data_IF_583543721887
#
_entry.id   IF_583543721887
#
_cell.length_a   1.000
_cell.length_b   1.000
_cell.length_c   1.000
_cell.angle_alpha   90.00
_cell.angle_beta   90.00
_cell.angle_gamma   90.00
#
_symmetry.space_group_name_H-M   'P 1'
#
loop_
_entity.id
_entity.type
_entity.pdbx_description
1 polymer ?
#
# COMPACT_ATOMS: atom_id res chain seq x y z
N UNK A 1 -51.38 -9.21 46.66
CA UNK A 1 -51.42 -8.14 45.97
C UNK A 1 -50.17 -8.83 44.84
N UNK A 2 -50.20 -9.75 44.07
CA UNK A 2 -48.58 -10.05 43.64
C UNK A 2 -48.27 -9.67 42.25
N UNK A 3 -47.73 -8.66 42.15
CA UNK A 3 -47.41 -7.55 40.58
C UNK A 3 -47.22 -6.07 40.70
N UNK A 4 -47.04 -5.56 41.28
CA UNK A 4 -46.66 -3.70 42.02
C UNK A 4 -45.82 -4.23 41.66
N UNK A 5 -45.00 -2.92 41.17
CA UNK A 5 -43.34 -2.64 40.78
C UNK A 5 -43.28 -1.53 41.93
N UNK A 6 -42.00 -2.15 42.88
CA UNK A 6 -41.81 -1.38 44.19
C UNK A 6 -40.78 -0.75 44.17
N UNK A 7 -40.24 0.48 44.70
CA UNK A 7 -39.54 1.19 44.81
C UNK A 7 -38.17 0.79 44.48
N UNK A 8 -37.63 -0.48 45.22
CA UNK A 8 -36.49 -1.55 45.01
C UNK A 8 -36.59 -1.80 43.87
N UNK A 9 -37.65 -2.39 42.73
CA UNK A 9 -37.58 -2.63 41.96
C UNK A 9 -37.00 -1.65 40.76
N UNK A 10 -37.79 -0.20 40.92
CA UNK A 10 -37.21 0.89 40.27
C UNK A 10 -35.77 1.15 40.11
N UNK A 11 -35.25 1.33 41.85
CA UNK A 11 -33.74 1.65 41.84
C UNK A 11 -32.51 0.30 41.88
N UNK A 12 -33.32 -1.00 40.99
CA UNK A 12 -32.59 -1.90 40.28
C UNK A 12 -32.71 -1.42 38.84
N UNK A 13 -33.67 -1.24 38.84
CA UNK A 13 -33.73 -0.59 36.88
C UNK A 13 -32.48 0.31 36.80
N UNK A 14 -32.58 1.34 37.58
CA UNK A 14 -32.23 2.57 37.41
C UNK A 14 -30.44 2.20 37.23
N UNK A 15 -30.43 1.35 38.71
CA UNK A 15 -28.76 1.22 38.75
C UNK A 15 -28.48 0.26 37.15
N UNK A 16 -29.11 -0.26 36.59
CA UNK A 16 -29.14 -1.58 35.19
C UNK A 16 -29.03 -0.98 34.25
N UNK A 17 -29.50 0.56 34.21
CA UNK A 17 -29.63 1.02 33.07
C UNK A 17 -27.91 2.16 33.21
N UNK A 18 -28.09 2.70 34.45
CA UNK A 18 -26.48 3.42 34.59
C UNK A 18 -25.13 2.60 34.40
N UNK A 19 -25.05 1.40 34.91
CA UNK A 19 -24.60 0.39 34.46
C UNK A 19 -24.58 0.25 33.35
N UNK A 20 -25.56 0.13 31.78
CA UNK A 20 -25.23 -0.20 30.74
C UNK A 20 -24.44 1.16 29.77
N UNK A 21 -25.04 2.33 30.57
CA UNK A 21 -24.31 3.42 30.15
C UNK A 21 -22.82 3.38 30.45
N UNK A 22 -22.16 3.31 31.74
CA UNK A 22 -20.61 2.72 32.08
C UNK A 22 -20.30 1.83 31.18
N UNK A 23 -20.44 0.94 30.72
CA UNK A 23 -20.61 0.03 29.69
C UNK A 23 -20.20 0.38 28.47
N UNK A 24 -21.04 1.08 27.59
CA UNK A 24 -21.01 1.64 26.26
C UNK A 24 -20.12 2.93 26.22
N UNK A 25 -20.13 3.35 27.38
CA UNK A 25 -19.36 4.58 27.18
C UNK A 25 -17.34 4.49 27.74
N UNK A 26 -17.43 2.98 27.65
CA UNK A 26 -15.40 2.16 27.90
C UNK A 26 -16.04 2.15 29.39
N UNK A 27 -16.50 2.60 30.18
CA UNK A 27 -16.00 2.85 31.48
C UNK A 27 -16.06 2.09 32.37
N UNK A 28 -16.86 0.39 32.14
CA UNK A 28 -16.52 -0.74 32.21
C UNK A 28 -16.37 -1.65 31.45
N UNK A 29 -15.61 -2.76 31.23
CA UNK A 29 -15.44 -3.56 30.38
C UNK A 29 -16.20 -4.96 30.52
N UNK A 30 -17.12 -5.52 31.45
CA UNK A 30 -18.09 -6.13 31.81
C UNK A 30 -19.03 -5.94 32.26
N UNK A 31 -19.98 -6.49 31.77
CA UNK A 31 -21.78 -6.23 32.19
C UNK A 31 -22.37 -7.49 32.96
N UNK A 32 -22.48 -6.38 34.66
CA UNK A 32 -23.51 -7.84 35.17
C UNK A 32 -24.42 -8.08 35.12
N UNK A 33 -25.26 -9.31 34.28
CA UNK A 33 -26.53 -9.03 34.38
C UNK A 33 -27.22 -9.84 35.31
N UNK A 34 -28.18 -9.11 35.62
CA UNK A 34 -29.94 -9.01 36.48
C UNK A 34 -30.45 -10.44 36.29
N UNK A 35 -30.18 -11.81 36.52
CA UNK A 35 -31.44 -13.06 35.99
C UNK A 35 -32.58 -12.81 36.57
N UNK A 36 -32.78 -12.35 37.84
CA UNK A 36 -34.04 -12.20 38.55
C UNK A 36 -34.10 -11.51 39.61
N UNK A 37 -35.40 -10.49 40.14
CA UNK A 37 -35.15 -9.37 41.22
C UNK A 37 -36.81 -10.32 41.98
N UNK A 38 -36.92 -11.39 41.89
CA UNK A 38 -38.18 -12.03 42.41
C UNK A 38 -39.77 -11.49 41.88
N UNK A 39 -39.69 -10.50 41.05
CA UNK A 39 -41.00 -9.82 40.45
C UNK A 39 -40.81 -10.64 38.98
N UNK A 40 -41.61 -11.29 38.41
CA UNK A 40 -41.85 -11.72 37.77
C UNK A 40 -42.00 -10.70 35.96
N UNK A 41 -42.65 -9.85 36.31
CA UNK A 41 -42.48 -8.60 35.58
C UNK A 41 -41.44 -8.03 34.85
N UNK A 42 -40.55 -7.45 36.32
CA UNK A 42 -39.75 -6.70 36.05
C UNK A 42 -38.70 -7.96 35.66
N UNK A 43 -38.01 -9.15 35.75
CA UNK A 43 -37.64 -10.41 35.20
C UNK A 43 -37.75 -10.49 33.67
N UNK A 44 -38.66 -10.26 33.61
CA UNK A 44 -39.34 -10.68 31.68
C UNK A 44 -38.86 -9.60 31.00
N UNK A 45 -38.71 -8.19 31.69
CA UNK A 45 -38.09 -7.21 30.98
C UNK A 45 -36.70 -7.19 30.90
N UNK A 46 -35.90 -7.36 32.07
CA UNK A 46 -34.87 -7.85 32.43
C UNK A 46 -33.75 -8.87 31.29
N UNK A 47 -34.61 -9.42 31.06
CA UNK A 47 -34.03 -11.00 30.58
C UNK A 47 -34.14 -10.16 28.95
N UNK A 48 -35.34 -9.48 28.36
CA UNK A 48 -34.97 -9.22 27.32
C UNK A 48 -33.88 -7.78 26.84
N UNK A 49 -34.07 -7.33 28.07
CA UNK A 49 -32.81 -6.09 28.04
C UNK A 49 -31.11 -7.63 27.53
N UNK A 50 -30.80 -8.53 28.87
CA UNK A 50 -30.00 -8.96 29.00
C UNK A 50 -29.44 -9.34 27.30
N UNK A 51 -30.47 -10.02 26.80
CA UNK A 51 -30.54 -10.29 25.46
C UNK A 51 -29.63 -9.12 24.49
N UNK A 52 -30.97 -8.00 24.79
CA UNK A 52 -29.99 -6.91 23.83
C UNK A 52 -28.58 -6.08 24.24
N UNK A 53 -28.10 -6.55 25.58
CA UNK A 53 -26.64 -5.82 25.96
C UNK A 53 -25.45 -6.64 25.41
N UNK A 54 -26.04 -8.11 25.42
CA UNK A 54 -24.84 -9.28 24.77
C UNK A 54 -25.04 -8.80 23.24
N UNK A 55 -25.91 -8.53 22.49
CA UNK A 55 -25.94 -8.35 21.31
C UNK A 55 -25.00 -7.11 20.96
N UNK A 56 -25.11 -6.29 21.79
CA UNK A 56 -24.50 -4.64 22.24
C UNK A 56 -22.95 -5.22 22.10
N UNK A 57 -22.97 -6.00 23.28
CA UNK A 57 -21.15 -6.22 23.70
C UNK A 57 -20.47 -7.11 22.62
N UNK A 58 -21.40 -7.88 22.24
CA UNK A 58 -20.67 -8.44 20.88
C UNK A 58 -20.16 -7.89 19.60
N UNK A 59 -21.18 -6.75 19.08
CA UNK A 59 -20.32 -6.04 18.37
C UNK A 59 -20.14 -4.93 18.63
N UNK A 60 -19.64 -4.64 19.90
CA UNK A 60 -18.88 -3.60 20.42
C UNK A 60 -17.24 -4.24 20.00
N UNK A 61 -17.07 -5.67 20.50
CA UNK A 61 -15.76 -6.26 20.60
C UNK A 61 -15.77 -6.71 19.29
N UNK A 62 -16.42 -7.18 18.63
CA UNK A 62 -16.05 -7.28 16.95
C UNK A 62 -15.82 -5.84 16.30
N UNK A 63 -16.42 -4.80 16.42
CA UNK A 63 -15.78 -3.53 16.38
C UNK A 63 -14.53 -2.93 16.70
N UNK A 64 -13.80 -3.63 17.99
CA UNK A 64 -12.94 -3.22 18.82
C UNK A 64 -11.72 -3.92 18.09
N UNK A 65 -12.04 -4.93 17.34
CA UNK A 65 -11.20 -5.82 16.84
C UNK A 65 -11.13 -5.43 15.44
N UNK A 66 -11.41 -4.67 14.28
CA UNK A 66 -11.38 -4.21 13.62
C UNK A 66 -10.47 -2.83 13.48
N UNK A 67 -10.77 -1.71 14.65
CA UNK A 67 -10.08 -0.78 15.16
C UNK A 67 -8.73 -1.24 15.40
N UNK A 68 -8.23 -2.05 16.02
CA UNK A 68 -6.96 -2.55 16.45
C UNK A 68 -6.55 -3.03 15.32
N UNK A 69 -6.81 -3.87 14.43
CA UNK A 69 -6.46 -4.46 13.01
C UNK A 69 -5.75 -2.95 12.18
N UNK A 70 -6.56 -1.92 12.32
CA UNK A 70 -6.65 -0.86 11.41
C UNK A 70 -5.22 -0.16 11.97
N UNK A 71 -5.53 -0.08 13.42
CA UNK A 71 -3.91 0.27 14.10
C UNK A 71 -2.40 -0.56 13.50
N UNK A 72 -2.69 -1.79 13.77
CA UNK A 72 -1.86 -2.84 13.53
C UNK A 72 -1.14 -2.70 12.04
N UNK A 73 -2.16 -2.42 11.04
CA UNK A 73 -1.95 -1.93 9.54
C UNK A 73 -1.71 -0.42 9.37
N UNK A 74 -2.11 0.14 10.16
CA UNK A 74 -1.44 1.71 9.68
C UNK A 74 0.06 1.94 9.99
N UNK A 75 0.46 0.92 11.06
CA UNK A 75 2.18 1.03 11.81
C UNK A 75 2.74 0.45 10.64
N UNK A 76 2.29 -0.99 9.67
CA UNK A 76 2.97 -1.22 8.71
C UNK A 76 3.26 -0.25 7.31
N UNK A 77 1.76 0.59 7.23
CA UNK A 77 1.97 1.46 6.23
C UNK A 77 2.87 2.26 6.07
N UNK A 78 3.05 2.87 7.22
CA UNK A 78 4.01 3.89 7.62
C UNK A 78 5.62 3.42 7.63
N UNK A 79 5.92 1.99 7.98
CA UNK A 79 7.00 1.82 7.37
C UNK A 79 7.29 1.06 5.93
N UNK A 80 6.25 1.45 4.59
CA UNK A 80 5.99 1.52 3.18
C UNK A 80 5.22 0.09 3.06
N UNK A 81 4.80 -0.82 4.03
CA UNK A 81 4.74 -1.67 3.69
C UNK A 81 3.37 -2.03 2.95
N UNK A 82 2.94 -1.57 1.78
CA UNK A 82 1.40 -1.63 1.31
C UNK A 82 1.52 -2.66 0.92
N UNK A 83 1.54 -3.54 1.36
CA UNK A 83 0.94 -4.96 0.82
C UNK A 83 -0.28 -5.65 1.83
N UNK A 84 -0.33 -4.83 3.22
CA UNK A 84 -1.15 -5.35 4.26
C UNK A 84 -2.92 -5.13 4.24
N UNK A 85 -3.33 -5.67 4.76
CA UNK A 85 -4.78 -5.87 4.75
C UNK A 85 -5.43 -6.00 5.68
N UNK A 86 -6.77 -5.02 6.05
CA UNK A 86 -7.69 -5.46 7.21
C UNK A 86 -8.81 -6.68 6.74
N UNK A 87 -8.77 -7.86 7.74
CA UNK A 87 -8.86 -9.12 7.43
C UNK A 87 -10.42 -9.14 8.33
N UNK A 88 -10.26 -8.15 9.58
CA UNK A 88 -11.64 -8.71 10.36
C UNK A 88 -12.79 -7.71 10.26
N UNK A 89 -13.98 -8.78 10.30
CA UNK A 89 -15.08 -8.27 10.19
C UNK A 89 -16.08 -7.78 11.49
N UNK A 90 -16.73 -6.90 10.97
CA UNK A 90 -18.03 -6.27 12.46
C UNK A 90 -19.48 -6.46 11.62
N UNK A 91 -20.46 -6.57 12.21
CA UNK A 91 -21.69 -6.64 12.20
C UNK A 91 -21.92 -4.71 12.03
N UNK A 92 -21.03 -3.93 12.23
CA UNK A 92 -21.59 -2.80 11.77
C UNK A 92 -21.30 -1.75 10.95
N UNK A 93 -21.82 -1.81 9.50
CA UNK A 93 -21.97 -1.36 8.73
C UNK A 93 -21.21 -0.10 8.46
N UNK A 94 -21.00 0.38 9.51
CA UNK A 94 -19.70 1.70 9.35
C UNK A 94 -18.18 1.80 9.24
N UNK A 95 -18.36 0.72 10.32
CA UNK A 95 -16.81 -0.19 10.41
C UNK A 95 -16.32 -1.00 8.91
N UNK A 96 -17.74 -1.61 9.25
CA UNK A 96 -17.56 -2.47 7.74
C UNK A 96 -16.59 -1.45 5.98
N UNK A 97 -17.40 -0.32 6.23
CA UNK A 97 -16.90 0.92 4.86
C UNK A 97 -15.98 1.25 5.34
N UNK A 98 -15.92 1.88 6.58
CA UNK A 98 -14.25 2.37 7.00
C UNK A 98 -13.07 1.16 7.04
N UNK A 99 -13.01 0.14 6.66
CA UNK A 99 -12.54 -1.42 6.43
C UNK A 99 -12.00 -0.99 4.66
N UNK A 100 -13.21 -1.46 4.39
CA UNK A 100 -13.23 -0.98 2.94
C UNK A 100 -12.40 0.25 1.93
N UNK A 101 -12.86 0.85 2.63
CA UNK A 101 -12.10 2.41 2.34
C UNK A 101 -10.79 1.71 2.42
N UNK A 102 -10.18 1.79 2.95
CA UNK A 102 -8.77 1.61 3.62
C UNK A 102 -8.50 0.82 2.76
N UNK A 103 -8.96 -0.73 2.68
CA UNK A 103 -8.26 -1.97 2.02
C UNK A 103 -8.05 -1.51 0.66
N UNK A 104 -9.26 -0.53 0.15
CA UNK A 104 -9.24 0.10 -1.52
C UNK A 104 -7.85 1.02 -1.61
N UNK A 105 -7.89 1.86 -0.65
CA UNK A 105 -6.50 3.05 -0.47
C UNK A 105 -5.21 1.86 -0.47
N UNK A 106 -5.37 1.26 -0.05
CA UNK A 106 -3.75 -0.06 -0.10
C UNK A 106 -3.67 -0.61 -0.95
N UNK A 107 -5.01 -0.74 -1.78
CA UNK A 107 -4.79 -1.61 -3.40
C UNK A 107 -4.03 -0.89 -4.40
N UNK A 108 -4.60 0.99 -4.16
CA UNK A 108 -4.03 1.78 -4.91
C UNK A 108 -2.52 2.24 -4.79
N UNK A 109 -2.06 1.71 -3.19
CA UNK A 109 -0.71 2.25 -3.10
C UNK A 109 0.01 1.00 -3.35
N UNK A 110 -0.22 0.11 -2.90
CA UNK A 110 0.33 -1.37 -3.41
C UNK A 110 1.14 -1.33 -5.33
N UNK A 111 -0.24 -1.31 -5.77
CA UNK A 111 -0.24 -1.48 -7.52
C UNK A 111 0.51 -0.40 -8.12
N UNK A 112 0.52 0.60 -7.22
CA UNK A 112 1.25 2.38 -8.00
C UNK A 112 2.56 2.15 -7.50
N UNK A 113 3.30 1.35 -6.40
CA UNK A 113 4.55 1.57 -6.02
C UNK A 113 4.97 0.23 -6.77
N UNK A 114 4.17 -1.15 -6.99
CA UNK A 114 4.99 -2.36 -7.38
C UNK A 114 5.00 -2.44 -9.08
N UNK A 115 4.38 -1.45 -9.80
CA UNK A 115 4.49 -0.68 -11.24
C UNK A 115 5.43 0.37 -11.02
N UNK A 116 5.77 0.71 -10.05
CA UNK A 116 6.95 1.70 -10.04
C UNK A 116 8.40 1.31 -9.90
N UNK A 117 8.35 0.10 -8.98
CA UNK A 117 9.36 -0.39 -8.96
C UNK A 117 9.80 -1.40 -9.68
N UNK A 118 8.80 -2.57 -10.61
CA UNK A 118 9.03 -3.02 -11.59
C UNK A 118 10.03 -2.36 -12.37
N UNK A 119 9.79 -1.31 -13.24
CA UNK A 119 9.91 0.08 -14.42
C UNK A 119 11.48 0.37 -13.69
N UNK A 120 11.63 0.85 -13.05
CA UNK A 120 12.60 1.04 -12.24
C UNK A 120 14.14 0.19 -11.94
N UNK A 121 13.53 -1.17 -11.42
CA UNK A 121 14.18 -2.37 -11.51
C UNK A 121 14.78 -2.60 -12.89
N UNK A 122 13.61 -2.11 -14.43
CA UNK A 122 14.34 -2.85 -15.99
C UNK A 122 15.29 -1.66 -15.96
N UNK A 123 15.19 -0.70 -15.65
CA UNK A 123 16.11 0.50 -15.75
C UNK A 123 17.82 0.27 -15.27
N UNK A 124 17.40 -0.12 -13.61
CA UNK A 124 18.79 -0.60 -13.19
C UNK A 124 19.57 -1.93 -13.98
N UNK A 125 19.06 -2.48 -15.25
CA UNK A 125 19.69 -3.27 -15.74
C UNK A 125 20.16 -2.90 -17.24
N UNK A 126 19.93 -1.98 -17.55
CA UNK A 126 19.88 -1.52 -18.64
C UNK A 126 18.77 -1.47 -19.86
N UNK A 127 17.81 -1.42 -19.15
CA UNK A 127 16.16 -1.84 -20.00
C UNK A 127 15.62 -0.62 -19.93
N UNK A 128 15.90 0.27 -20.44
CA UNK A 128 14.88 1.30 -20.99
C UNK A 128 13.90 1.63 -21.67
N UNK A 129 13.13 -0.15 -22.24
CA UNK A 129 12.09 -0.05 -22.89
C UNK A 129 11.10 -0.21 -22.28
N UNK A 130 10.58 -0.38 -20.74
CA UNK A 130 9.77 -0.64 -20.04
C UNK A 130 9.07 0.83 -19.85
N UNK A 131 7.64 1.09 -19.35
CA UNK A 131 7.42 2.23 -18.70
C UNK A 131 6.08 2.39 -17.96
N UNK A 132 5.79 2.62 -16.95
CA UNK A 132 5.12 2.72 -16.09
C UNK A 132 3.46 2.98 -16.66
N UNK A 133 2.92 1.70 -16.72
CA UNK A 133 1.77 2.56 -17.41
C UNK A 133 0.78 2.68 -15.95
N UNK A 134 0.20 4.60 -16.67
CA UNK A 134 -0.71 5.35 -15.88
C UNK A 134 -2.39 5.63 -15.52
N UNK A 135 -2.45 4.85 -15.43
CA UNK A 135 -3.94 4.64 -14.74
C UNK A 135 -5.22 5.88 -14.68
N UNK A 136 -6.09 6.18 -14.96
CA UNK A 136 -6.86 8.16 -14.81
C UNK A 136 -7.05 7.99 -13.04
N UNK A 137 -7.57 6.89 -12.73
CA UNK A 137 -7.43 6.61 -11.04
C UNK A 137 -6.28 7.28 -10.74
N UNK A 138 -5.27 7.52 -10.93
CA UNK A 138 -4.02 8.20 -10.72
C UNK A 138 -3.92 9.87 -11.26
N UNK A 139 -3.98 10.53 -10.31
CA UNK A 139 -4.33 11.98 -10.54
C UNK A 139 -2.93 12.46 -9.51
N UNK A 140 -2.52 14.02 -9.97
CA UNK A 140 -1.92 14.85 -9.08
C UNK A 140 -0.44 14.35 -8.92
N UNK A 141 0.02 14.35 -7.90
CA UNK A 141 1.19 13.84 -7.76
C UNK A 141 1.90 12.49 -7.55
N UNK A 142 0.62 11.55 -7.37
CA UNK A 142 1.18 10.14 -8.07
C UNK A 142 0.96 9.93 -9.46
N UNK A 143 0.58 10.49 -10.42
CA UNK A 143 0.51 10.64 -12.20
C UNK A 143 1.70 11.46 -12.32
N UNK A 144 2.15 12.47 -11.68
CA UNK A 144 3.49 13.50 -12.38
C UNK A 144 4.39 12.59 -11.65
N UNK A 145 4.99 11.71 -10.66
CA UNK A 145 5.50 10.91 -10.27
C UNK A 145 5.62 9.61 -11.37
N UNK A 146 5.06 8.86 -11.89
CA UNK A 146 4.90 8.11 -13.02
C UNK A 146 5.20 8.38 -14.14
N UNK A 147 4.81 9.34 -14.67
CA UNK A 147 5.26 10.42 -16.01
C UNK A 147 6.56 10.56 -15.73
N UNK A 148 6.96 11.19 -14.83
CA UNK A 148 8.74 11.63 -14.77
C UNK A 148 9.16 10.33 -14.90
N UNK A 149 8.92 9.07 -14.25
CA UNK A 149 9.77 8.31 -14.47
C UNK A 149 9.78 7.63 -16.20
N UNK A 150 8.84 7.70 -16.53
CA UNK A 150 8.68 7.52 -17.70
C UNK A 150 9.55 8.43 -18.73
N UNK A 151 9.50 9.95 -18.81
CA UNK A 151 10.35 10.91 -18.93
C UNK A 151 12.33 10.52 -18.39
N UNK A 152 12.47 9.74 -17.60
CA UNK A 152 13.97 8.99 -17.66
C UNK A 152 14.03 7.71 -18.23
N UNK A 153 13.12 7.24 -18.49
CA UNK A 153 13.51 6.13 -19.05
C UNK A 153 13.68 6.50 -20.72
N UNK A 154 12.99 7.39 -21.01
CA UNK A 154 13.24 8.21 -22.40
C UNK A 154 14.47 8.69 -22.70
N UNK A 155 14.91 9.57 -21.30
CA UNK A 155 16.11 10.32 -21.46
C UNK A 155 17.59 9.35 -21.46
N UNK A 156 16.85 8.52 -20.47
CA UNK A 156 18.59 7.45 -20.54
C UNK A 156 18.65 6.56 -21.75
N UNK A 157 17.11 5.84 -22.48
CA UNK A 157 17.27 5.25 -24.07
C UNK A 157 18.01 5.93 -24.74
N UNK A 158 17.65 7.58 -24.51
CA UNK A 158 18.04 8.36 -25.63
C UNK A 158 19.62 8.71 -25.88
N UNK A 159 20.27 8.84 -24.55
CA UNK A 159 21.64 8.23 -24.53
C UNK A 159 22.61 7.10 -24.34
N UNK A 160 21.19 5.87 -24.64
CA UNK A 160 22.13 4.70 -24.85
C UNK A 160 22.31 4.63 -26.30
N UNK A 161 21.12 4.74 -27.29
CA UNK A 161 21.39 5.03 -28.48
C UNK A 161 22.55 6.63 -29.01
N UNK A 162 22.45 7.18 -28.19
CA UNK A 162 23.64 8.35 -28.67
C UNK A 162 24.84 7.49 -28.82
N UNK A 163 25.30 6.93 -26.96
CA UNK A 163 26.35 6.25 -27.01
C UNK A 163 27.23 5.02 -28.14
N UNK A 164 26.30 4.30 -28.64
CA UNK A 164 25.87 3.79 -29.54
C UNK A 164 26.33 3.89 -30.96
N UNK A 165 25.88 5.03 -31.26
CA UNK A 165 26.18 6.10 -32.91
C UNK A 165 27.48 6.33 -32.55
N UNK A 166 27.83 6.82 -31.22
CA UNK A 166 29.57 7.17 -30.93
C UNK A 166 30.15 6.12 -30.86
N UNK A 167 29.97 4.90 -30.15
CA UNK A 167 31.24 3.59 -30.42
C UNK A 167 30.91 3.25 -31.64
N UNK A 168 29.94 3.38 -32.84
CA UNK A 168 30.19 2.84 -34.18
C UNK A 168 30.74 3.86 -35.03
N UNK A 169 31.18 5.02 -35.03
CA UNK A 169 31.55 6.23 -35.23
C UNK A 169 32.85 6.21 -34.92
N UNK A 170 33.46 5.94 -33.98
CA UNK A 170 34.76 5.59 -33.22
C UNK A 170 35.36 4.59 -33.52
N UNK A 171 34.96 3.42 -33.99
CA UNK A 171 35.32 2.10 -34.47
C UNK A 171 35.43 2.32 -36.16
N UNK A 172 34.68 3.16 -37.02
CA UNK A 172 34.88 3.31 -38.36
C UNK A 172 36.15 4.56 -38.37
N UNK A 173 36.49 5.55 -37.51
CA UNK A 173 37.61 5.97 -37.53
C UNK A 173 38.73 5.44 -37.31
N UNK A 174 38.64 4.87 -35.88
CA UNK A 174 39.69 3.93 -35.96
C UNK A 174 39.86 2.49 -36.95
N UNK A 175 39.03 2.41 -37.58
CA UNK A 175 39.15 1.65 -39.06
C UNK A 175 39.83 2.21 -40.19
N UNK A 176 39.73 3.02 -39.87
CA UNK A 176 40.23 4.06 -41.12
C UNK A 176 41.59 4.76 -40.90
N UNK A 177 42.01 4.75 -39.68
CA UNK A 177 42.80 5.27 -39.68
C UNK A 177 44.04 3.91 -39.33
N UNK A 178 43.12 2.96 -39.34
CA UNK A 178 44.69 1.73 -39.54
C UNK A 178 44.41 1.57 -40.78
N UNK A 179 43.48 1.56 -41.94
CA UNK A 179 44.08 1.46 -43.18
C UNK A 179 44.54 2.80 -43.42
N UNK A 180 44.78 3.93 -43.18
CA UNK A 180 45.73 4.88 -43.86
C UNK A 180 47.76 4.91 -43.14
N UNK A 181 47.43 4.18 -41.80
CA UNK A 181 48.65 3.75 -41.34
C UNK A 181 49.34 2.82 -42.15
N UNK A 182 48.49 1.83 -42.43
CA UNK A 182 49.57 0.55 -43.37
C UNK A 182 49.42 0.93 -44.68
N UNK A 183 48.78 1.85 -45.05
CA UNK A 183 49.22 2.71 -46.82
C UNK A 183 50.63 3.59 -46.58
N UNK A 184 50.69 4.22 -45.27
CA UNK A 184 51.76 4.84 -45.17
C UNK A 184 53.37 4.32 -44.76
N UNK A 185 52.99 3.01 -43.85
CA UNK A 185 54.17 2.18 -43.87
C UNK A 185 54.47 1.49 -45.44
N UNK A 186 53.51 0.75 -45.79
CA UNK A 186 54.13 0.18 -47.60
C UNK A 186 54.51 1.53 -48.18
N UNK A 187 53.97 3.03 -48.39
CA UNK A 187 54.49 3.77 -49.08
C UNK A 187 56.10 3.84 -48.11
N UNK A 188 56.46 3.97 -47.44
CA UNK A 188 57.77 4.40 -46.31
C UNK A 188 58.55 3.07 -47.11
N UNK A 189 57.90 2.03 -46.77
CA UNK A 189 58.86 1.04 -47.29
C UNK A 189 58.86 0.88 -48.50
N UNK A 190 57.87 1.57 -49.45
CA UNK A 190 58.32 1.11 -51.19
C UNK A 190 59.47 2.64 -51.36
N UNK A 191 59.90 3.25 -50.10
CA UNK A 191 60.54 4.35 -51.11
C UNK A 191 62.11 3.95 -50.51
N UNK A 192 62.05 4.09 -49.31
CA UNK A 192 63.20 3.00 -48.60
C UNK A 192 64.00 2.14 -49.49
N UNK A 193 63.18 0.92 -49.86
CA UNK A 193 63.66 0.11 -51.35
C UNK A 193 64.26 0.66 -52.15
N UNK A 194 63.58 1.45 -52.81
CA UNK A 194 63.86 2.41 -54.07
C UNK A 194 65.03 3.66 -53.42
N UNK A 195 65.64 3.92 -52.57
CA UNK A 195 66.77 4.42 -52.30
C UNK A 195 67.75 3.66 -52.16
N UNK A 196 67.72 2.16 -51.77
CA UNK A 196 68.48 1.06 -51.94
C UNK A 196 68.99 0.96 -53.27
N UNK A 197 67.92 0.95 -54.38
CA UNK A 197 68.31 0.45 -55.77
C UNK A 197 69.37 1.71 -56.50
N UNK A 198 69.06 3.12 -55.94
CA UNK A 198 69.78 3.55 -56.47
C UNK A 198 70.86 3.84 -55.50
N UNK A 199 71.56 3.73 -54.93
CA UNK A 199 72.52 3.67 -54.04
C UNK A 199 73.80 2.76 -54.42
#
# INVERSE_FOLDING_TARGET
MFGAISNKDLENIDKYFMQFIDFISYNKSEFDYIESTGNKKVDEMLKRWNEKIKEVDKRTKEDMRVIGEIVLTTDKVEQGKFKCRINSESSNPTIVTLKNTLNKMLDSLDDATTRILRVMSSYTNDDYSDSVKVYEQYTDEMRELMLSINKLGEALGNNAKANLNNGQTLEHNSATMTASMNNLAAKANEQAASLEETA
#
